data_IF_790988761272
#
_entry.id   IF_790988761272
#
_cell.length_a   1.000
_cell.length_b   1.000
_cell.length_c   1.000
_cell.angle_alpha   90.00
_cell.angle_beta   90.00
_cell.angle_gamma   90.00
#
_symmetry.space_group_name_H-M   'P 1'
#
loop_
_entity.id
_entity.type
_entity.pdbx_description
1 polymer ?
#
# COMPACT_ATOMS: atom_id res chain seq x y z
N UNK A 1 -2.51 -3.16 -12.15
CA UNK A 1 -3.17 -1.39 -13.02
C UNK A 1 -4.63 -1.22 -13.46
N UNK A 2 -5.07 -0.09 -12.50
CA UNK A 2 -6.48 0.26 -13.04
C UNK A 2 -6.70 0.59 -14.61
N UNK A 3 -7.72 -0.06 -14.83
CA UNK A 3 -8.41 0.70 -16.81
C UNK A 3 -8.15 2.34 -16.57
N UNK A 4 -7.78 2.54 -18.16
CA UNK A 4 -7.55 3.81 -17.98
C UNK A 4 -8.82 4.62 -18.34
N UNK A 5 -10.28 4.74 -17.78
CA UNK A 5 -11.48 5.18 -18.19
C UNK A 5 -11.91 6.53 -18.10
N UNK A 6 -12.53 7.30 -19.01
CA UNK A 6 -12.59 8.17 -19.10
C UNK A 6 -13.82 8.85 -17.90
N UNK A 7 -14.31 8.02 -17.00
CA UNK A 7 -15.08 8.61 -16.25
C UNK A 7 -15.80 7.22 -15.81
N UNK A 8 -16.57 7.50 -14.56
CA UNK A 8 -17.34 6.98 -13.75
C UNK A 8 -16.84 5.83 -12.51
N UNK A 9 -17.03 4.69 -12.33
CA UNK A 9 -16.82 3.75 -11.25
C UNK A 9 -15.90 2.71 -11.16
N UNK A 10 -15.12 2.45 -10.66
CA UNK A 10 -14.84 1.22 -10.77
C UNK A 10 -14.19 0.69 -9.58
N UNK A 11 -14.43 -0.85 -9.12
CA UNK A 11 -13.85 -1.42 -8.22
C UNK A 11 -13.10 -2.58 -8.06
N UNK A 12 -11.93 -3.10 -7.14
CA UNK A 12 -11.37 -4.17 -7.47
C UNK A 12 -11.59 -4.57 -6.06
N UNK A 13 -11.17 -6.31 -5.65
CA UNK A 13 -11.31 -6.60 -4.44
C UNK A 13 -10.14 -7.72 -5.06
N UNK A 14 -9.18 -7.70 -3.84
CA UNK A 14 -8.04 -8.51 -3.73
C UNK A 14 -7.75 -9.19 -2.36
N UNK A 15 -6.94 -10.41 -2.56
CA UNK A 15 -6.38 -11.51 -1.65
C UNK A 15 -5.31 -11.34 -1.38
N UNK A 16 -4.75 -11.32 -0.31
CA UNK A 16 -3.11 -11.11 0.38
C UNK A 16 -2.81 -11.87 1.07
N UNK A 17 -1.94 -12.72 1.42
CA UNK A 17 -1.43 -13.71 2.66
C UNK A 17 -0.38 -12.94 2.87
N UNK A 18 0.14 -12.90 4.40
CA UNK A 18 1.54 -12.34 4.29
C UNK A 18 2.59 -13.90 5.50
N UNK A 19 3.30 -14.14 5.29
CA UNK A 19 3.75 -15.05 5.69
C UNK A 19 4.54 -14.62 6.16
N UNK A 20 5.41 -14.83 7.77
CA UNK A 20 6.91 -14.26 8.10
C UNK A 20 7.04 -15.52 9.16
N UNK A 21 8.77 -15.94 9.22
CA UNK A 21 8.77 -17.22 9.56
C UNK A 21 10.44 -16.58 10.54
N UNK A 22 10.93 -15.46 10.21
CA UNK A 22 12.11 -14.55 11.17
C UNK A 22 12.16 -12.96 11.36
N UNK A 23 12.22 -13.05 12.87
CA UNK A 23 12.61 -11.51 12.80
C UNK A 23 13.97 -11.37 12.91
N UNK A 24 14.40 -10.27 12.32
CA UNK A 24 15.90 -10.25 12.19
C UNK A 24 16.42 -8.47 12.69
N UNK A 25 17.48 -8.67 13.10
CA UNK A 25 18.42 -7.45 13.46
C UNK A 25 19.47 -7.55 13.00
N UNK A 26 19.69 -7.02 11.66
CA UNK A 26 20.90 -7.21 10.64
C UNK A 26 20.63 -8.54 10.26
N UNK A 27 21.42 -9.31 10.44
CA UNK A 27 22.19 -10.97 10.30
C UNK A 27 21.48 -11.77 11.19
N UNK A 28 21.19 -11.09 12.32
CA UNK A 28 20.75 -12.26 13.37
C UNK A 28 19.13 -12.25 13.84
N UNK A 29 18.61 -13.26 13.98
CA UNK A 29 17.60 -14.04 14.62
C UNK A 29 17.16 -13.10 15.59
N UNK A 30 15.90 -12.03 16.18
CA UNK A 30 15.62 -11.96 17.16
C UNK A 30 15.16 -12.53 18.29
N UNK A 31 14.18 -13.68 17.41
CA UNK A 31 12.97 -14.73 18.56
C UNK A 31 12.80 -16.11 17.08
N UNK A 32 14.22 -16.87 17.88
CA UNK A 32 13.69 -18.39 16.96
C UNK A 32 12.27 -18.94 17.52
N UNK A 33 12.00 -18.89 16.62
CA UNK A 33 10.45 -19.54 16.28
C UNK A 33 9.49 -18.60 16.67
N UNK A 34 9.39 -17.19 16.02
CA UNK A 34 8.91 -16.39 15.77
C UNK A 34 7.95 -17.11 14.46
N UNK A 35 7.07 -17.21 14.22
CA UNK A 35 5.56 -16.66 13.16
C UNK A 35 5.19 -15.81 13.33
N UNK A 36 4.63 -15.91 11.47
CA UNK A 36 3.39 -14.59 11.94
C UNK A 36 3.04 -14.79 10.75
N UNK A 37 1.43 -14.81 10.29
CA UNK A 37 0.75 -14.92 9.02
C UNK A 37 -0.59 -14.33 9.09
N UNK A 38 -0.38 -13.66 7.93
CA UNK A 38 -2.01 -12.36 8.04
C UNK A 38 -2.28 -12.83 6.75
N UNK A 39 -3.90 -12.88 6.56
CA UNK A 39 -4.71 -13.00 5.66
C UNK A 39 -5.64 -11.53 5.07
N UNK A 40 -5.51 -10.96 4.41
CA UNK A 40 -6.27 -9.61 4.79
C UNK A 40 -6.87 -9.71 2.93
N UNK A 41 -7.85 -9.09 3.07
CA UNK A 41 -9.05 -8.61 1.69
C UNK A 41 -8.78 -7.22 1.85
N UNK A 42 -8.10 -6.93 0.66
CA UNK A 42 -8.83 -5.72 0.12
C UNK A 42 -9.26 -5.15 -0.81
N UNK A 43 -9.94 -4.15 -0.24
CA UNK A 43 -10.80 -3.47 -1.53
C UNK A 43 -10.78 -1.96 -1.50
N UNK A 44 -10.26 -1.78 -3.04
CA UNK A 44 -10.21 -0.86 -3.76
C UNK A 44 -11.37 -0.40 -4.48
N UNK A 45 -11.71 0.81 -4.31
CA UNK A 45 -12.90 1.85 -5.09
C UNK A 45 -12.16 3.17 -5.63
N UNK A 46 -12.46 3.15 -7.25
CA UNK A 46 -12.22 4.89 -7.80
C UNK A 46 -13.26 5.13 -8.46
N UNK A 47 -13.28 6.53 -8.18
CA UNK A 47 -14.45 7.32 -9.43
C UNK A 47 -13.43 8.01 -9.89
N UNK A 48 -13.70 8.31 -11.14
CA UNK A 48 -13.12 9.02 -11.92
C UNK A 48 -13.64 9.95 -13.09
N UNK A 49 -13.64 11.19 -12.78
CA UNK A 49 -14.29 12.48 -13.32
C UNK A 49 -13.86 12.80 -14.59
N UNK A 50 -12.34 12.98 -15.10
CA UNK A 50 -12.10 13.01 -15.87
C UNK A 50 -10.68 12.03 -15.91
N UNK A 51 -10.25 11.75 -17.18
CA UNK A 51 -9.11 10.46 -17.06
C UNK A 51 -8.14 11.56 -16.59
N UNK A 52 -7.96 12.54 -15.97
CA UNK A 52 -6.94 13.37 -15.25
C UNK A 52 -7.23 13.87 -13.68
N UNK A 53 -8.66 13.22 -13.08
CA UNK A 53 -8.88 13.94 -11.97
C UNK A 53 -9.73 12.55 -11.48
N UNK A 54 -9.48 11.62 -10.63
CA UNK A 54 -10.30 10.58 -9.64
C UNK A 54 -9.26 10.82 -8.31
N UNK A 55 -10.33 10.08 -7.96
CA UNK A 55 -10.32 9.36 -5.82
C UNK A 55 -10.28 8.23 -5.66
N UNK A 56 -9.61 7.67 -5.40
CA UNK A 56 -9.43 6.26 -5.04
C UNK A 56 -9.23 5.72 -3.59
N UNK A 57 -10.13 4.84 -2.62
CA UNK A 57 -10.41 4.67 -1.80
C UNK A 57 -9.90 3.46 -1.47
N UNK A 58 -8.92 2.96 -0.50
CA UNK A 58 -7.98 1.63 -0.61
C UNK A 58 -8.60 1.12 1.18
N UNK A 59 -9.48 0.15 1.26
CA UNK A 59 -10.01 0.00 2.82
C UNK A 59 -9.41 -1.28 2.92
N UNK A 60 -8.61 -2.31 3.38
CA UNK A 60 -8.19 -3.73 3.97
C UNK A 60 -9.33 -3.96 5.43
N UNK A 61 -9.36 -5.63 5.33
CA UNK A 61 -10.26 -6.39 6.20
C UNK A 61 -8.82 -7.20 6.31
N UNK A 62 -8.84 -7.62 7.49
CA UNK A 62 -8.02 -7.98 8.05
C UNK A 62 -8.60 -9.56 8.64
N UNK A 63 -8.62 -10.66 7.98
CA UNK A 63 -9.41 -11.90 7.99
C UNK A 63 -9.20 -12.53 9.28
N UNK A 64 -7.56 -13.05 9.13
CA UNK A 64 -6.99 -13.00 10.03
C UNK A 64 -5.76 -12.99 10.41
N UNK A 65 -5.21 -12.54 11.58
CA UNK A 65 -3.72 -12.08 12.00
C UNK A 65 -3.66 -12.95 13.37
N UNK A 66 -2.48 -13.92 12.89
CA UNK A 66 -1.94 -15.18 13.91
C UNK A 66 -0.18 -14.64 13.84
N UNK A 67 0.00 -14.83 15.33
CA UNK A 67 1.43 -13.85 15.77
C UNK A 67 1.97 -14.89 16.75
N UNK A 68 2.55 -15.57 16.54
CA UNK A 68 3.39 -16.59 17.71
C UNK A 68 5.06 -15.92 17.86
N UNK A 69 5.18 -15.91 19.54
CA UNK A 69 6.61 -15.43 19.97
C UNK A 69 6.79 -16.39 21.28
N UNK A 70 8.10 -16.81 21.26
CA UNK A 70 8.53 -17.23 22.42
C UNK A 70 7.91 -16.23 23.78
N UNK A 71 7.79 -16.92 25.29
CA UNK A 71 7.34 -16.33 25.95
C UNK A 71 8.25 -15.68 26.88
N UNK A 72 9.50 -16.13 27.08
CA UNK A 72 10.70 -16.57 27.64
C UNK A 72 10.91 -17.47 28.51
N UNK A 73 9.83 -18.00 28.90
CA UNK A 73 9.93 -18.74 29.72
C UNK A 73 10.01 -20.44 29.18
N UNK A 74 9.92 -20.64 27.87
CA UNK A 74 10.25 -21.77 27.02
C UNK A 74 8.50 -22.06 26.74
N UNK A 75 7.87 -21.64 27.37
CA UNK A 75 6.31 -21.35 26.02
C UNK A 75 6.26 -20.57 25.04
N UNK A 76 5.01 -20.65 24.68
CA UNK A 76 4.54 -19.85 23.22
C UNK A 76 3.51 -18.71 23.03
N UNK A 77 3.76 -17.38 23.23
CA UNK A 77 2.85 -16.17 23.42
C UNK A 77 2.30 -16.27 21.76
N UNK A 78 0.68 -16.35 22.12
CA UNK A 78 -0.17 -16.57 20.34
C UNK A 78 -1.46 -15.44 20.41
N UNK A 79 -0.86 -14.60 19.74
CA UNK A 79 -1.60 -13.38 19.52
C UNK A 79 -2.41 -13.44 18.26
N UNK A 80 -3.71 -12.83 18.10
CA UNK A 80 -5.02 -13.01 17.22
C UNK A 80 -5.57 -12.06 17.02
N UNK A 81 -6.05 -11.48 15.46
CA UNK A 81 -6.67 -10.31 15.38
C UNK A 81 -7.36 -10.31 13.78
N UNK A 82 -8.25 -9.86 13.91
CA UNK A 82 -8.69 -9.50 12.92
C UNK A 82 -9.74 -8.15 12.81
N UNK A 83 -10.43 -7.41 11.60
CA UNK A 83 -10.87 -6.36 11.46
C UNK A 83 -10.91 -5.44 10.67
N UNK A 84 -11.10 -4.78 10.31
CA UNK A 84 -11.15 -3.38 9.08
C UNK A 84 -9.63 -2.78 9.42
N UNK A 85 -8.46 -2.65 8.74
CA UNK A 85 -8.00 -1.72 8.81
C UNK A 85 -7.94 -0.43 8.78
N UNK A 86 -6.55 0.95 8.00
CA UNK A 86 -7.57 2.09 7.72
C UNK A 86 -7.17 2.28 6.37
N UNK A 87 -8.48 3.02 6.32
CA UNK A 87 -8.74 3.90 5.17
C UNK A 87 -7.60 4.41 4.25
N UNK A 88 -7.73 4.49 3.59
CA UNK A 88 -6.50 5.02 2.74
C UNK A 88 -7.50 5.59 1.56
N UNK A 89 -7.32 7.16 1.57
CA UNK A 89 -7.83 8.00 0.31
C UNK A 89 -7.08 8.52 0.00
N UNK A 90 -7.23 8.80 -1.72
CA UNK A 90 -5.90 9.51 -2.47
C UNK A 90 -6.71 10.12 -3.96
N UNK A 91 -6.47 11.27 -4.05
CA UNK A 91 -6.64 12.44 -5.43
C UNK A 91 -5.54 11.89 -6.35
N UNK A 92 -5.07 11.51 -7.39
CA UNK A 92 -4.39 11.16 -8.17
C UNK A 92 -4.96 12.29 -9.32
N UNK A 93 -3.82 13.39 -9.36
CA UNK A 93 -4.01 14.61 -10.35
C UNK A 93 -2.80 14.26 -11.78
N UNK A 94 -3.51 13.84 -12.93
CA UNK A 94 -2.35 13.49 -13.74
C UNK A 94 -2.57 14.03 -15.04
N UNK A 95 -1.00 14.92 -15.39
CA UNK A 95 -1.02 15.11 -16.30
C UNK A 95 -0.19 14.65 -17.24
N UNK A 96 -0.60 14.20 -18.52
CA UNK A 96 -0.89 13.58 -19.63
C UNK A 96 0.15 14.11 -20.79
N UNK A 97 1.08 13.41 -21.74
CA UNK A 97 1.52 13.94 -23.00
C UNK A 97 2.11 13.12 -23.98
N UNK A 98 2.20 13.38 -25.02
CA UNK A 98 2.26 12.46 -26.23
C UNK A 98 3.51 13.70 -26.70
N UNK A 99 4.68 12.87 -26.78
CA UNK A 99 5.46 13.47 -27.62
C UNK A 99 6.29 12.74 -28.65
N UNK A 100 6.29 12.87 -29.95
CA UNK A 100 7.23 12.37 -30.83
C UNK A 100 7.85 10.54 -30.75
N UNK A 101 6.28 9.94 -30.36
CA UNK A 101 6.34 8.39 -30.66
C UNK A 101 6.70 8.02 -28.84
N UNK A 102 6.86 9.15 -27.58
CA UNK A 102 6.51 8.68 -26.46
C UNK A 102 5.21 9.46 -25.59
N UNK A 103 4.60 8.26 -25.19
CA UNK A 103 3.42 8.48 -24.24
C UNK A 103 4.03 8.35 -22.52
N UNK A 104 3.34 9.11 -21.75
CA UNK A 104 3.44 9.20 -20.46
C UNK A 104 2.42 9.83 -19.51
N UNK A 105 2.99 10.25 -18.51
CA UNK A 105 2.38 11.06 -17.55
C UNK A 105 2.75 11.45 -16.33
N UNK A 106 2.52 12.50 -15.54
CA UNK A 106 2.88 13.09 -14.44
C UNK A 106 2.14 13.16 -13.63
N UNK A 107 2.54 12.44 -12.43
CA UNK A 107 1.13 12.32 -11.53
C UNK A 107 1.19 13.09 -10.17
N UNK A 108 0.71 14.25 -9.71
CA UNK A 108 0.72 14.56 -8.21
C UNK A 108 -0.51 14.00 -7.51
N UNK A 109 -0.06 13.57 -6.13
CA UNK A 109 -1.25 12.35 -5.06
C UNK A 109 -1.32 12.99 -3.52
N UNK A 110 -2.15 14.05 -3.55
CA UNK A 110 -2.60 14.58 -2.12
C UNK A 110 -3.38 12.52 -1.32
N UNK A 111 -3.37 12.26 -0.07
CA UNK A 111 -3.05 11.16 0.50
C UNK A 111 -3.76 11.45 1.67
N UNK A 112 -5.00 10.77 2.16
CA UNK A 112 -5.31 10.68 3.51
C UNK A 112 -5.24 8.98 3.94
N UNK A 113 -4.45 8.68 5.37
CA UNK A 113 -5.32 7.66 6.10
C UNK A 113 -6.14 7.88 7.18
N UNK A 114 -7.24 7.69 7.22
CA UNK A 114 -8.13 7.57 8.38
C UNK A 114 -7.79 6.65 9.56
N UNK A 115 -7.82 5.51 10.77
CA UNK A 115 -7.95 5.04 11.17
C UNK A 115 -9.18 4.40 11.50
N UNK A 116 -9.66 3.17 11.47
CA UNK A 116 -10.93 2.78 11.38
C UNK A 116 -11.32 1.39 12.46
N UNK A 117 -9.95 1.26 12.71
CA UNK A 117 -9.90 -0.19 13.61
C UNK A 117 -9.73 0.82 15.51
N UNK A 118 -10.37 0.15 16.25
CA UNK A 118 -10.46 0.13 17.99
C UNK A 118 -8.81 -0.11 18.21
N UNK A 119 -8.81 0.65 19.53
CA UNK A 119 -7.05 -0.01 19.81
C UNK A 119 -8.04 -1.42 20.43
N UNK A 120 -6.80 -2.51 20.16
CA UNK A 120 -6.87 -3.66 21.22
C UNK A 120 -5.48 -4.10 20.97
N UNK A 121 -4.85 -5.33 21.91
CA UNK A 121 -3.84 -5.59 22.22
C UNK A 121 -2.82 -5.84 20.82
N UNK A 122 -2.95 -6.16 19.72
CA UNK A 122 -2.51 -6.24 18.69
C UNK A 122 -2.68 -5.39 17.46
N UNK A 123 -1.68 -4.57 16.89
CA UNK A 123 -2.12 -3.52 16.02
C UNK A 123 -1.24 -4.39 14.57
N UNK A 124 -1.82 -4.70 13.71
CA UNK A 124 -1.50 -4.98 12.19
C UNK A 124 -1.57 -3.12 11.18
N UNK A 125 -2.53 -2.93 12.15
CA UNK A 125 -2.13 -1.59 11.52
C UNK A 125 -2.28 -0.29 12.13
N UNK A 126 -1.42 0.91 11.84
CA UNK A 126 -0.67 2.16 12.22
C UNK A 126 -2.20 2.69 13.26
N UNK A 127 -2.96 2.65 13.26
CA UNK A 127 -4.02 3.33 14.12
C UNK A 127 -3.77 4.73 13.97
N UNK A 128 -3.07 4.88 13.56
CA UNK A 128 -2.84 6.88 13.38
C UNK A 128 -3.51 7.75 12.27
N UNK A 129 -3.81 8.88 12.44
CA UNK A 129 -4.38 10.00 11.45
C UNK A 129 -2.87 9.72 10.40
N UNK A 130 -2.97 10.25 9.01
CA UNK A 130 -1.84 10.67 8.27
C UNK A 130 -2.13 11.23 7.24
N UNK A 131 -1.75 12.29 7.19
CA UNK A 131 -1.55 12.94 5.39
C UNK A 131 -0.23 12.55 4.61
N UNK A 132 -0.86 12.22 3.39
CA UNK A 132 0.76 12.10 2.62
C UNK A 132 0.63 13.25 1.04
N UNK A 133 1.97 12.79 0.45
CA UNK A 133 2.16 13.02 -0.80
C UNK A 133 2.43 12.18 -1.58
N UNK A 134 2.15 12.01 -2.86
CA UNK A 134 3.05 11.39 -3.52
C UNK A 134 3.46 11.76 -5.10
N UNK A 135 4.18 11.58 -6.04
CA UNK A 135 4.73 12.11 -7.25
C UNK A 135 4.93 10.76 -7.80
N UNK A 136 4.90 10.84 -9.06
CA UNK A 136 4.92 9.34 -10.09
C UNK A 136 5.15 9.98 -11.03
N UNK A 137 6.04 9.53 -12.19
CA UNK A 137 6.19 9.83 -13.60
C UNK A 137 6.13 8.63 -14.56
N UNK A 138 5.95 8.52 -15.22
CA UNK A 138 5.83 7.25 -16.33
C UNK A 138 5.72 7.75 -17.34
N UNK A 139 6.73 6.69 -18.51
CA UNK A 139 6.26 7.04 -20.07
C UNK A 139 6.49 5.57 -20.84
N UNK A 140 6.17 5.61 -21.94
CA UNK A 140 6.00 4.12 -22.26
C UNK A 140 6.49 4.86 -24.21
N UNK A 141 7.10 4.08 -24.74
CA UNK A 141 7.44 3.80 -26.15
C UNK A 141 7.03 3.09 -26.93
N UNK A 142 7.17 2.43 -28.32
CA UNK A 142 7.07 1.18 -28.66
C UNK A 142 7.74 -0.04 -28.02
N UNK A 143 8.93 0.04 -27.29
CA UNK A 143 9.96 -0.90 -27.15
C UNK A 143 9.96 -0.94 -25.41
N UNK A 144 9.99 0.23 -24.78
CA UNK A 144 9.90 0.12 -23.40
C UNK A 144 9.24 1.19 -22.52
N UNK A 145 9.02 0.80 -21.76
CA UNK A 145 8.35 1.45 -20.17
C UNK A 145 8.93 2.05 -19.37
N UNK A 146 9.15 2.66 -18.69
CA UNK A 146 9.87 3.49 -17.36
C UNK A 146 8.57 4.30 -16.63
N UNK A 147 8.87 3.95 -15.33
CA UNK A 147 7.77 4.48 -14.02
C UNK A 147 8.79 4.49 -12.92
N UNK A 148 8.83 5.65 -12.05
CA UNK A 148 9.15 6.36 -11.53
C UNK A 148 8.01 6.93 -10.12
N UNK A 149 8.09 6.29 -8.84
CA UNK A 149 6.99 7.46 -7.92
C UNK A 149 7.81 6.86 -6.76
N UNK A 150 6.98 8.17 -6.06
CA UNK A 150 7.59 8.48 -4.46
C UNK A 150 6.19 8.97 -3.62
N UNK A 151 6.25 8.42 -2.47
CA UNK A 151 5.11 8.87 -1.71
C UNK A 151 5.70 9.02 -0.29
N UNK A 152 5.40 10.09 0.35
CA UNK A 152 5.86 10.65 1.85
C UNK A 152 4.47 10.75 2.49
N UNK A 153 4.52 10.38 3.69
CA UNK A 153 3.73 10.36 4.83
C UNK A 153 4.20 10.71 6.26
N UNK A 154 3.09 11.58 6.95
CA UNK A 154 3.77 12.44 8.36
C UNK A 154 2.24 11.68 8.94
N UNK A 155 2.42 11.31 10.32
CA UNK A 155 1.71 11.06 10.76
C UNK A 155 1.36 11.90 12.14
N UNK A 156 0.14 11.96 12.64
CA UNK A 156 -0.05 11.97 14.24
C UNK A 156 0.24 11.11 15.06
N UNK A 157 0.86 11.84 15.99
CA UNK A 157 1.48 11.06 17.11
C UNK A 157 2.99 10.78 16.99
N UNK A 158 3.40 9.54 17.70
CA UNK A 158 4.79 9.26 17.47
C UNK A 158 5.83 8.51 16.57
N UNK A 159 5.03 8.26 15.33
CA UNK A 159 5.46 7.83 14.33
C UNK A 159 6.22 8.35 13.28
N UNK A 160 7.50 7.38 12.74
CA UNK A 160 7.95 8.58 12.53
C UNK A 160 7.57 8.63 10.51
N UNK A 161 8.23 9.85 10.16
CA UNK A 161 7.63 10.12 8.41
C UNK A 161 8.03 8.70 7.63
N UNK A 162 7.33 8.43 7.08
CA UNK A 162 7.38 7.28 5.92
C UNK A 162 7.41 7.97 4.57
N UNK A 163 8.79 7.26 3.81
CA UNK A 163 9.10 7.34 2.10
C UNK A 163 9.41 5.91 1.59
N UNK A 164 7.59 6.18 0.71
CA UNK A 164 8.06 5.33 -0.29
C UNK A 164 8.59 5.38 -1.39
N UNK A 165 9.34 4.31 -2.44
CA UNK A 165 9.68 5.01 -3.94
C UNK A 165 9.57 3.22 -4.90
N UNK A 166 9.07 3.78 -5.40
CA UNK A 166 9.06 2.97 -7.00
C UNK A 166 9.71 2.82 -8.12
N UNK A 167 10.05 1.95 -8.47
CA UNK A 167 11.07 2.04 -9.65
C UNK A 167 10.58 0.90 -10.61
N UNK A 168 9.60 1.34 -11.72
CA UNK A 168 9.08 -0.32 -12.40
C UNK A 168 9.94 0.15 -13.93
N UNK A 169 10.05 -0.95 -15.16
CA UNK A 169 10.79 -1.08 -16.23
C UNK A 169 10.45 -2.00 -16.66
N UNK A 170 9.88 -1.91 -18.30
CA UNK A 170 9.48 -3.30 -18.97
C UNK A 170 9.65 -2.82 -20.21
N UNK A 171 10.47 -4.18 -20.79
CA UNK A 171 10.55 -4.08 -22.37
C UNK A 171 9.88 -5.11 -22.99
N UNK A 172 9.32 -4.49 -24.37
CA UNK A 172 8.40 -5.06 -25.46
C UNK A 172 9.69 -5.93 -26.32
N UNK A 173 9.40 -7.13 -26.47
CA UNK A 173 10.27 -8.19 -27.32
C UNK A 173 9.16 -8.28 -28.36
N UNK A 174 9.74 -8.02 -29.82
CA UNK A 174 8.87 -8.63 -31.13
C UNK A 174 9.20 -9.96 -31.25
#
# INVERSE_FOLDING_TARGET
>A
MMPRWSGGWGYQVHYEVINKTDLLMGSNKLYPGFSEEINIMHFEGVYTWKKEIRIIAKLPYVLSAEREMPDGSGGKLIQKDSGWGDLNLGLPLKKYFNLDGKSGSSTFKPMVRIPLSKKDDYDFYYKEFGVGLGFGHEFETANYYFGIGTAWWIFDGNRPAEIHSSLDFGYNFE
#
